data_IF_790966577484
#
_entry.id   IF_790966577484
#
_cell.length_a   1.000
_cell.length_b   1.000
_cell.length_c   1.000
_cell.angle_alpha   90.00
_cell.angle_beta   90.00
_cell.angle_gamma   90.00
#
_symmetry.space_group_name_H-M   'P 1'
#
loop_
_entity.id
_entity.type
_entity.pdbx_description
1 polymer ?
#
# COMPACT_ATOMS: atom_id res chain seq x y z
N UNK A 1 -34.27 4.27 -27.77
CA UNK A 1 -33.26 3.62 -26.60
C UNK A 1 -33.40 2.01 -27.02
N UNK A 2 -31.77 1.90 -26.72
CA UNK A 2 -31.70 -0.04 -27.25
C UNK A 2 -32.16 -0.59 -26.37
N UNK A 3 -32.95 -1.78 -26.85
CA UNK A 3 -33.83 -2.62 -25.53
C UNK A 3 -33.03 -3.30 -25.02
N UNK A 4 -31.46 -3.38 -24.96
CA UNK A 4 -31.02 -4.06 -24.09
C UNK A 4 -30.38 -3.19 -22.79
N UNK A 5 -30.84 -2.33 -22.89
CA UNK A 5 -29.81 -1.31 -21.82
C UNK A 5 -30.81 -1.38 -20.73
N UNK A 6 -30.60 -1.97 -19.59
CA UNK A 6 -31.13 -2.34 -18.22
C UNK A 6 -31.43 -0.77 -17.83
N UNK A 7 -30.71 -0.03 -17.27
CA UNK A 7 -30.42 1.60 -16.65
C UNK A 7 -29.10 2.03 -17.08
N UNK A 8 -29.51 3.27 -17.06
CA UNK A 8 -28.31 4.58 -17.14
C UNK A 8 -28.62 5.48 -16.05
N UNK A 9 -27.59 6.08 -16.00
CA UNK A 9 -27.33 7.37 -15.17
C UNK A 9 -26.67 8.05 -15.54
N UNK A 10 -26.92 9.31 -16.33
CA UNK A 10 -25.61 10.72 -16.70
C UNK A 10 -25.14 10.94 -14.82
N UNK A 11 -23.38 10.81 -15.44
CA UNK A 11 -22.54 11.29 -14.38
C UNK A 11 -22.73 12.48 -14.37
N UNK A 12 -22.99 12.62 -13.21
CA UNK A 12 -23.02 14.85 -12.78
C UNK A 12 -21.06 14.78 -12.22
N UNK A 13 -20.59 16.21 -13.10
CA UNK A 13 -19.18 16.66 -13.01
C UNK A 13 -19.40 17.01 -11.20
N UNK A 14 -18.89 16.81 -10.43
CA UNK A 14 -18.20 16.45 -9.00
C UNK A 14 -17.36 17.78 -8.76
N UNK A 15 -17.50 18.78 -8.54
CA UNK A 15 -16.86 20.17 -8.25
C UNK A 15 -16.01 19.82 -6.85
N UNK A 16 -14.67 19.40 -7.12
CA UNK A 16 -14.16 19.32 -6.25
C UNK A 16 -13.61 20.66 -5.33
N UNK A 17 -14.42 20.56 -3.86
CA UNK A 17 -14.15 21.73 -3.06
C UNK A 17 -12.91 21.25 -2.10
N UNK A 18 -12.26 22.31 -1.96
CA UNK A 18 -10.73 22.09 -0.66
C UNK A 18 -11.12 21.42 0.42
N UNK A 19 -11.55 20.60 1.19
CA UNK A 19 -12.44 20.54 2.34
C UNK A 19 -11.23 21.46 3.68
N UNK A 20 -12.14 22.31 3.76
CA UNK A 20 -11.21 23.07 5.00
C UNK A 20 -11.55 22.09 6.58
N UNK A 21 -10.41 20.91 7.02
CA UNK A 21 -10.55 20.32 7.88
C UNK A 21 -10.03 21.60 9.17
N UNK A 22 -10.73 21.77 10.16
CA UNK A 22 -10.79 22.58 11.36
C UNK A 22 -9.46 22.04 12.05
N UNK A 23 -8.61 22.96 12.18
CA UNK A 23 -7.52 22.60 13.08
C UNK A 23 -7.65 22.00 14.53
N UNK A 24 -7.88 20.64 15.07
CA UNK A 24 -8.39 19.85 15.81
C UNK A 24 -6.70 19.59 16.60
N UNK A 25 -7.12 20.38 17.69
CA UNK A 25 -5.89 20.21 19.05
C UNK A 25 -5.39 18.96 19.63
N UNK A 26 -6.11 17.68 18.75
CA UNK A 26 -5.51 16.62 19.28
C UNK A 26 -4.72 15.65 18.29
N UNK A 27 -3.55 15.98 18.55
CA UNK A 27 -2.22 15.44 18.16
C UNK A 27 -2.53 14.21 18.18
N UNK A 28 -2.53 12.95 17.09
CA UNK A 28 -2.76 11.62 17.22
C UNK A 28 -0.79 11.85 17.29
N UNK A 29 -0.72 10.42 18.56
CA UNK A 29 0.03 10.65 19.03
C UNK A 29 0.39 8.68 18.48
N UNK A 30 1.79 8.16 18.15
CA UNK A 30 2.05 6.65 18.38
C UNK A 30 3.34 6.77 18.63
N UNK A 31 4.08 5.64 19.73
CA UNK A 31 4.74 4.92 20.03
C UNK A 31 5.76 4.44 18.83
N UNK A 32 5.61 4.36 17.60
CA UNK A 32 6.91 4.11 16.75
C UNK A 32 7.73 4.89 16.42
N UNK A 33 8.70 4.77 16.49
CA UNK A 33 9.91 5.24 17.11
C UNK A 33 10.61 6.45 15.52
N UNK A 34 10.27 6.11 14.35
CA UNK A 34 10.49 6.74 13.35
C UNK A 34 8.96 7.89 12.90
N UNK A 35 8.03 7.89 13.86
CA UNK A 35 6.97 8.57 13.48
C UNK A 35 7.15 10.01 13.64
N UNK A 36 7.87 10.47 14.53
CA UNK A 36 8.23 11.89 14.16
C UNK A 36 9.08 12.10 13.09
N UNK A 37 9.51 11.75 12.25
CA UNK A 37 10.47 11.82 11.08
C UNK A 37 9.44 11.65 9.73
N UNK A 38 8.48 11.46 9.78
CA UNK A 38 7.48 10.65 9.06
C UNK A 38 6.73 12.00 8.19
N UNK A 39 7.41 13.08 7.50
CA UNK A 39 7.21 14.38 7.53
C UNK A 39 6.21 14.61 6.29
N UNK A 40 5.63 12.92 5.34
CA UNK A 40 4.76 12.66 4.31
C UNK A 40 3.21 12.93 5.43
N UNK A 41 3.11 12.02 6.62
CA UNK A 41 2.48 12.04 7.36
C UNK A 41 1.96 13.53 7.98
N UNK A 42 2.95 13.96 8.73
CA UNK A 42 2.34 14.97 8.96
C UNK A 42 3.67 16.03 9.11
N UNK A 43 3.37 17.56 9.73
CA UNK A 43 4.37 18.03 9.88
C UNK A 43 4.47 19.11 11.03
N UNK A 44 5.67 19.22 11.00
CA UNK A 44 6.62 19.42 12.14
C UNK A 44 6.32 20.89 13.24
N UNK A 45 5.80 21.36 12.10
CA UNK A 45 5.79 23.59 12.03
C UNK A 45 4.86 23.65 13.05
N UNK A 46 5.02 24.34 13.59
CA UNK A 46 4.05 24.53 15.34
C UNK A 46 3.64 26.14 14.93
N UNK A 47 4.02 27.00 13.98
CA UNK A 47 3.49 27.96 13.59
C UNK A 47 2.35 27.74 12.47
N UNK A 48 1.22 27.76 12.99
CA UNK A 48 0.25 27.84 12.36
C UNK A 48 0.02 26.98 11.17
N UNK A 49 -1.47 26.52 11.22
CA UNK A 49 -1.76 25.62 9.75
C UNK A 49 -1.13 24.88 9.12
N UNK A 50 0.18 24.22 9.67
CA UNK A 50 0.92 23.04 9.04
C UNK A 50 -0.16 21.73 9.14
N UNK A 51 -0.60 21.13 7.73
CA UNK A 51 -1.19 20.15 7.21
C UNK A 51 -0.05 19.09 6.62
N UNK A 52 0.45 18.33 6.47
CA UNK A 52 0.22 17.28 5.17
C UNK A 52 -0.16 17.29 3.83
N UNK A 53 0.24 17.52 2.82
CA UNK A 53 -0.62 17.57 1.73
C UNK A 53 -1.15 16.53 1.80
N UNK A 54 -0.93 15.17 2.05
CA UNK A 54 -1.77 13.78 1.86
C UNK A 54 -3.06 14.05 2.93
N UNK A 55 -2.84 14.29 4.02
CA UNK A 55 -3.76 14.43 4.95
C UNK A 55 -4.50 13.47 5.53
N UNK A 56 -3.60 12.70 5.68
CA UNK A 56 -4.28 11.13 6.25
C UNK A 56 -4.48 11.07 8.00
N UNK A 57 -4.11 12.01 8.63
CA UNK A 57 -4.16 11.73 9.92
C UNK A 57 -5.83 12.59 9.77
N UNK A 58 -6.80 13.30 8.83
CA UNK A 58 -7.90 13.72 9.17
C UNK A 58 -8.88 12.41 8.58
N UNK A 59 -8.73 11.14 8.26
CA UNK A 59 -8.99 9.98 7.79
C UNK A 59 -9.12 9.37 8.92
N UNK A 60 -7.78 9.47 9.42
CA UNK A 60 -7.69 8.43 10.80
C UNK A 60 -8.69 8.51 11.95
N UNK A 61 -8.59 10.36 12.14
CA UNK A 61 -9.88 10.88 13.11
C UNK A 61 -11.12 10.64 12.84
N UNK A 62 -11.48 10.67 11.65
CA UNK A 62 -12.60 10.02 11.58
C UNK A 62 -12.97 8.50 11.61
N UNK A 63 -11.66 7.74 11.57
CA UNK A 63 -11.89 6.11 12.44
C UNK A 63 -11.15 5.19 10.85
N UNK A 64 -10.87 5.74 9.94
CA UNK A 64 -10.53 5.00 8.84
C UNK A 64 -9.12 4.83 8.70
N UNK A 65 -8.61 3.81 8.79
CA UNK A 65 -7.09 2.98 8.63
C UNK A 65 -7.17 2.01 8.16
N UNK A 66 -8.04 2.02 6.99
CA UNK A 66 -7.85 0.68 6.44
C UNK A 66 -8.56 -0.81 6.75
N UNK A 67 -9.10 -0.81 8.15
CA UNK A 67 -9.76 -2.12 8.20
C UNK A 67 -10.74 -2.83 7.51
N UNK A 68 -10.41 -4.00 6.97
CA UNK A 68 -11.45 -4.83 6.05
C UNK A 68 -10.93 -4.63 4.82
N UNK A 69 -9.79 -3.54 4.39
CA UNK A 69 -9.31 -3.65 2.86
C UNK A 69 -7.88 -4.55 2.93
N UNK A 70 -7.91 -5.27 1.78
CA UNK A 70 -6.39 -6.42 1.11
C UNK A 70 -6.07 -5.35 0.24
N UNK A 71 -4.63 -5.38 0.58
CA UNK A 71 -3.50 -4.69 -0.54
C UNK A 71 -2.85 -5.89 -0.71
N UNK A 72 -2.75 -6.07 -1.94
CA UNK A 72 -1.06 -6.49 -1.99
C UNK A 72 -0.58 -5.82 -2.86
N UNK A 73 1.07 -6.29 -2.76
CA UNK A 73 2.53 -5.54 -3.37
C UNK A 73 2.75 -6.67 -4.17
N UNK A 74 3.04 -6.42 -5.56
CA UNK A 74 3.61 -6.85 -7.04
C UNK A 74 4.98 -6.55 -7.05
N UNK A 75 6.12 -7.20 -6.30
CA UNK A 75 7.01 -7.05 -6.87
C UNK A 75 8.04 -7.91 -6.36
N UNK A 76 9.34 -7.65 -5.97
CA UNK A 76 10.94 -8.59 -5.74
C UNK A 76 10.32 -9.64 -3.78
N UNK A 77 9.18 -9.44 -3.65
CA UNK A 77 8.67 -10.08 -2.43
C UNK A 77 8.44 -8.95 -1.19
N UNK A 78 7.46 -9.83 -0.22
CA UNK A 78 7.50 -9.11 1.24
C UNK A 78 8.14 -10.05 2.30
N UNK A 79 8.84 -9.89 2.98
CA UNK A 79 9.16 -10.01 4.70
C UNK A 79 8.23 -10.71 5.43
N UNK A 80 7.42 -11.21 5.29
CA UNK A 80 6.23 -11.47 5.80
C UNK A 80 6.15 -11.63 7.60
N UNK A 81 7.46 -11.73 7.97
CA UNK A 81 7.54 -12.32 9.35
C UNK A 81 8.51 -10.81 10.12
N UNK A 82 8.51 -9.28 9.33
CA UNK A 82 9.54 -8.41 9.63
C UNK A 82 8.15 -7.89 10.91
N UNK A 83 8.49 -7.73 12.03
CA UNK A 83 7.88 -6.90 12.94
C UNK A 83 7.03 -6.15 13.13
N UNK A 84 7.26 -5.03 12.01
CA UNK A 84 5.81 -4.15 11.74
C UNK A 84 4.94 -4.03 10.54
N UNK A 85 5.02 -5.79 9.75
CA UNK A 85 4.27 -6.30 9.23
C UNK A 85 3.36 -7.02 9.41
N UNK A 86 4.17 -8.46 10.28
CA UNK A 86 3.33 -9.40 10.68
C UNK A 86 1.83 -9.32 11.43
N UNK A 87 2.28 -8.68 11.88
CA UNK A 87 0.20 -8.54 12.48
C UNK A 87 -0.49 -8.15 11.20
N UNK A 88 0.10 -6.93 10.29
CA UNK A 88 -1.07 -6.95 9.07
C UNK A 88 -1.39 -8.22 7.92
N UNK A 89 -0.09 -8.49 7.94
CA UNK A 89 0.39 -10.07 6.94
C UNK A 89 -0.97 -10.81 6.49
N UNK A 90 -1.22 -10.82 5.20
CA UNK A 90 -2.46 -11.79 4.75
C UNK A 90 -1.58 -12.74 3.94
N UNK A 91 -1.66 -14.13 4.31
CA UNK A 91 -0.71 -15.09 3.36
C UNK A 91 -2.06 -15.57 2.20
N UNK A 92 -3.24 -15.46 2.30
CA UNK A 92 -4.12 -14.84 1.44
C UNK A 92 -4.47 -13.86 -0.02
N UNK A 93 -3.85 -12.87 0.63
CA UNK A 93 -3.13 -12.13 -0.50
C UNK A 93 -1.96 -12.03 -0.66
N UNK A 94 -1.14 -13.08 -0.77
CA UNK A 94 0.03 -13.49 -1.08
C UNK A 94 0.17 -15.01 -1.94
N UNK A 95 1.36 -14.83 -2.66
CA UNK A 95 1.87 -15.71 -3.45
C UNK A 95 3.53 -15.69 -4.38
N UNK A 96 4.05 -16.70 -4.11
CA UNK A 96 5.52 -16.65 -5.24
C UNK A 96 5.27 -17.27 -6.57
N UNK A 97 4.97 -16.33 -7.34
CA UNK A 97 4.91 -16.92 -9.26
C UNK A 97 6.57 -16.94 -9.30
N UNK A 98 7.43 -16.60 -8.84
CA UNK A 98 8.86 -16.80 -9.24
C UNK A 98 8.99 -17.97 -9.03
N UNK A 99 8.96 -18.56 -7.39
CA UNK A 99 9.04 -19.96 -6.55
C UNK A 99 8.10 -21.05 -7.50
N UNK A 100 6.72 -21.02 -7.53
CA UNK A 100 5.65 -21.26 -7.40
C UNK A 100 5.27 -21.88 -6.28
N UNK A 101 5.03 -21.52 -5.38
CA UNK A 101 4.51 -21.54 -4.08
C UNK A 101 3.94 -20.14 -3.58
N UNK A 102 3.43 -20.82 -1.71
CA UNK A 102 2.80 -19.54 -1.19
C UNK A 102 3.40 -18.77 -0.26
N UNK A 103 4.93 -18.99 -0.36
CA UNK A 103 5.76 -18.39 0.38
C UNK A 103 6.69 -17.22 -0.34
N UNK A 104 6.04 -15.50 -0.06
CA UNK A 104 6.30 -15.04 -1.00
C UNK A 104 7.61 -13.59 -0.52
N UNK A 105 8.38 -14.65 0.01
CA UNK A 105 9.88 -13.97 0.94
C UNK A 105 10.73 -13.87 0.23
N UNK A 106 11.15 -12.46 0.40
CA UNK A 106 12.38 -12.39 -0.54
C UNK A 106 13.65 -12.78 -0.17
N UNK A 107 14.06 -13.56 -1.23
CA UNK A 107 15.68 -14.05 -1.20
C UNK A 107 16.39 -13.26 -0.87
N UNK A 108 17.36 -13.54 0.19
CA UNK A 108 18.31 -12.89 0.38
C UNK A 108 19.80 -13.71 0.16
N UNK A 109 20.81 -12.35 -0.77
CA UNK A 109 22.03 -12.54 -0.90
C UNK A 109 22.55 -11.41 -0.40
N UNK A 110 24.19 -11.49 -1.58
CA UNK A 110 25.12 -9.81 -0.97
C UNK A 110 24.16 -9.21 -1.40
N UNK A 111 23.67 -8.84 -2.43
CA UNK A 111 23.43 -7.80 -3.19
C UNK A 111 22.02 -7.01 -2.52
N UNK A 112 20.96 -8.14 -1.78
CA UNK A 112 20.86 -7.22 -1.05
C UNK A 112 19.39 -6.10 -2.23
N UNK A 113 19.16 -7.12 -2.97
CA UNK A 113 18.02 -6.39 -4.18
C UNK A 113 17.03 -6.45 -3.55
N UNK A 114 16.12 -7.54 -3.36
CA UNK A 114 14.98 -8.57 -2.92
C UNK A 114 14.47 -7.39 -1.47
N UNK A 115 14.12 -5.97 -1.83
CA UNK A 115 14.33 -5.28 -0.35
C UNK A 115 12.74 -4.19 -0.68
N UNK A 116 12.62 -4.19 -2.10
CA UNK A 116 11.39 -3.30 -2.71
C UNK A 116 10.35 -3.43 -2.46
N UNK A 117 9.64 -4.65 -2.35
CA UNK A 117 8.56 -4.94 -1.84
C UNK A 117 7.82 -4.91 -0.27
N UNK A 118 8.88 -4.98 0.76
CA UNK A 118 9.16 -4.92 1.87
C UNK A 118 9.26 -3.48 2.17
N UNK A 119 9.52 -2.66 1.14
CA UNK A 119 9.68 -1.23 1.48
C UNK A 119 7.87 -0.61 1.42
N UNK A 120 7.68 -1.03 0.04
CA UNK A 120 6.14 -0.43 0.12
C UNK A 120 5.50 -1.37 0.53
N UNK A 121 5.39 -2.46 1.30
CA UNK A 121 4.27 -2.91 2.27
C UNK A 121 4.38 -2.23 3.67
N UNK A 122 5.41 -1.53 3.64
CA UNK A 122 5.75 -0.65 4.61
C UNK A 122 4.66 0.60 4.76
N UNK A 123 4.93 1.13 3.83
CA UNK A 123 4.35 2.17 3.57
C UNK A 123 2.53 2.37 3.60
N UNK A 124 2.35 1.23 2.97
CA UNK A 124 0.73 0.67 2.76
C UNK A 124 -0.07 0.49 4.67
N UNK A 125 0.95 -0.47 5.15
CA UNK A 125 0.03 -1.42 6.39
C UNK A 125 1.27 -1.89 7.33
N UNK A 126 2.73 -0.81 7.30
CA UNK A 126 3.11 -1.66 8.57
C UNK A 126 2.18 -0.34 9.61
N UNK A 127 2.38 -1.68 10.81
CA UNK A 127 1.41 -1.66 12.35
C UNK A 127 1.66 -0.69 12.80
N UNK A 128 0.71 -0.51 13.68
CA UNK A 128 0.81 1.48 14.53
C UNK A 128 1.15 0.50 15.73
N UNK A 129 1.28 1.87 16.41
CA UNK A 129 1.65 1.72 17.75
C UNK A 129 2.55 0.21 18.90
N UNK A 130 3.66 0.09 17.69
CA UNK A 130 3.92 -1.48 18.32
C UNK A 130 5.37 -1.22 18.77
N UNK A 131 5.74 -0.34 19.01
CA UNK A 131 7.54 0.53 18.80
C UNK A 131 8.38 0.27 18.08
N UNK A 132 7.69 -0.07 16.66
CA UNK A 132 8.86 -0.26 15.59
C UNK A 132 8.29 0.41 14.37
N UNK A 133 9.82 0.86 13.80
CA UNK A 133 10.09 1.50 12.04
C UNK A 133 8.74 2.55 12.60
N UNK A 134 8.27 2.49 11.48
CA UNK A 134 6.97 3.66 11.16
C UNK A 134 5.40 3.25 11.37
N UNK A 135 4.88 3.95 10.61
CA UNK A 135 2.59 3.64 10.82
C UNK A 135 2.60 3.67 9.04
N UNK A 136 1.89 2.57 8.83
CA UNK A 136 1.42 2.69 7.37
C UNK A 136 -0.14 3.77 7.05
N UNK A 137 0.02 4.08 6.15
CA UNK A 137 -1.67 4.90 5.53
C UNK A 137 -2.50 4.13 6.15
N UNK A 138 -2.55 2.66 5.74
CA UNK A 138 -3.51 1.87 5.78
C UNK A 138 -3.15 0.92 7.08
N UNK A 139 -2.45 1.22 8.61
CA UNK A 139 -2.14 0.59 9.50
C UNK A 139 -2.83 -0.42 9.95
N UNK A 140 -4.25 -0.57 9.50
CA UNK A 140 -5.28 -1.63 9.92
C UNK A 140 -5.34 -2.41 8.59
N UNK A 141 -5.43 -2.78 7.62
CA UNK A 141 -5.50 -3.43 6.51
C UNK A 141 -4.50 -4.50 6.30
N UNK A 142 -4.86 -5.53 5.58
CA UNK A 142 -4.40 -6.63 4.97
C UNK A 142 -3.44 -6.47 4.37
N UNK A 143 -2.17 -7.22 4.63
CA UNK A 143 -0.82 -6.79 3.36
C UNK A 143 -0.76 -7.98 3.33
N UNK A 144 -0.90 -8.30 1.47
CA UNK A 144 -0.22 -9.33 1.18
C UNK A 144 1.28 -8.95 0.17
N UNK A 145 1.83 -9.86 -0.57
CA UNK A 145 2.75 -9.50 -1.73
C UNK A 145 2.79 -11.04 -2.45
N UNK A 146 3.09 -10.24 -4.00
CA UNK A 146 3.21 -11.34 -4.99
C UNK A 146 4.57 -11.29 -5.43
N UNK A 147 5.53 -12.61 -4.93
CA UNK A 147 6.71 -12.36 -5.40
C UNK A 147 7.27 -12.70 -7.28
N UNK A 148 7.08 -11.52 -7.75
CA UNK A 148 7.10 -11.63 -9.52
C UNK A 148 8.52 -11.39 -10.31
N UNK A 149 9.06 -10.57 -9.23
CA UNK A 149 10.59 -9.68 -10.49
C UNK A 149 11.56 -10.33 -9.68
N UNK A 150 12.05 -11.19 -9.06
CA UNK A 150 13.06 -12.02 -8.18
C UNK A 150 13.67 -12.89 -9.54
N UNK A 151 13.38 -12.83 -10.85
CA UNK A 151 13.25 -14.10 -12.13
C UNK A 151 12.78 -13.27 -13.38
N UNK A 152 13.10 -13.62 -14.98
CA UNK A 152 12.48 -13.46 -15.62
C UNK A 152 10.83 -13.02 -15.38
N UNK A 153 10.89 -12.03 -16.31
CA UNK A 153 9.31 -11.33 -15.89
C UNK A 153 8.60 -11.45 -17.38
N UNK A 154 7.86 -12.30 -17.64
CA UNK A 154 7.28 -12.54 -18.75
C UNK A 154 5.91 -12.14 -19.12
N UNK A 155 4.82 -11.91 -19.96
CA UNK A 155 3.22 -11.89 -20.19
C UNK A 155 2.74 -12.59 -19.24
N UNK A 156 3.47 -13.90 -19.45
CA UNK A 156 2.67 -14.65 -18.22
C UNK A 156 2.82 -14.52 -17.20
N UNK A 157 3.76 -14.29 -16.60
CA UNK A 157 3.89 -14.45 -14.89
C UNK A 157 3.50 -12.91 -14.62
N UNK A 158 3.27 -11.66 -15.55
CA UNK A 158 2.27 -10.57 -15.08
C UNK A 158 1.14 -10.35 -15.31
N UNK A 159 0.59 -11.28 -15.69
CA UNK A 159 -0.90 -11.80 -16.09
C UNK A 159 -1.59 -13.21 -15.07
N UNK A 160 -0.45 -13.73 -14.35
CA UNK A 160 -0.95 -14.90 -13.64
C UNK A 160 -0.82 -13.71 -12.26
N UNK A 161 0.14 -12.55 -11.98
CA UNK A 161 0.66 -12.14 -10.96
C UNK A 161 -0.96 -10.96 -10.73
N UNK A 162 -0.87 -10.59 -11.70
CA UNK A 162 -2.24 -9.55 -11.64
C UNK A 162 -3.82 -10.20 -11.46
N UNK A 163 -3.75 -11.29 -12.11
CA UNK A 163 -5.02 -12.86 -11.15
C UNK A 163 -5.00 -13.19 -10.75
N UNK A 164 -3.92 -12.99 -9.51
CA UNK A 164 -4.44 -14.03 -8.09
C UNK A 164 -5.60 -13.03 -7.22
N UNK A 165 -6.26 -13.93 -7.17
CA UNK A 165 -7.61 -13.52 -6.00
C UNK A 165 -8.08 -12.20 -6.62
N UNK A 166 -8.71 -11.90 -7.50
CA UNK A 166 -9.28 -10.41 -7.69
C UNK A 166 -10.65 -10.72 -6.78
N UNK A 167 -11.32 -11.88 -6.60
CA UNK A 167 -12.47 -11.81 -5.51
C UNK A 167 -12.44 -10.91 -4.17
N UNK A 168 -11.09 -11.26 -3.63
CA UNK A 168 -10.75 -11.24 -2.25
C UNK A 168 -9.76 -9.94 -1.95
N UNK A 169 -8.63 -9.73 -3.11
CA UNK A 169 -7.70 -8.61 -2.92
C UNK A 169 -8.08 -7.57 -3.71
N UNK A 170 -8.48 -6.07 -2.74
CA UNK A 170 -9.18 -5.20 -3.04
C UNK A 170 -8.30 -4.24 -4.06
N UNK A 171 -7.10 -4.17 -3.66
CA UNK A 171 -5.62 -3.27 -4.27
C UNK A 171 -4.99 -4.27 -4.50
N UNK A 172 -4.60 -3.60 -5.81
CA UNK A 172 -2.82 -4.26 -6.34
C UNK A 172 -2.41 -3.20 -6.03
N UNK A 173 -0.86 -3.31 -5.67
CA UNK A 173 0.09 -1.82 -5.89
C UNK A 173 1.08 -2.31 -6.50
N UNK A 174 2.07 -1.55 -7.72
CA UNK A 174 2.89 -2.31 -9.14
C UNK A 174 3.56 -0.98 -9.04
N UNK A 175 4.81 -1.04 -9.04
CA UNK A 175 5.70 0.05 -9.63
C UNK A 175 6.93 -0.31 -10.80
N UNK A 176 6.72 -1.49 -11.42
CA UNK A 176 7.20 -2.40 -12.69
C UNK A 176 6.84 -1.67 -13.58
N UNK A 177 7.41 -2.06 -15.48
CA UNK A 177 7.05 -1.54 -16.33
C UNK A 177 8.21 -1.26 -17.27
N UNK A 178 7.92 -0.90 -18.33
CA UNK A 178 9.20 -0.88 -19.55
C UNK A 178 10.14 -0.49 -18.74
N UNK A 179 11.44 -0.10 -19.10
CA UNK A 179 12.62 0.55 -18.86
C UNK A 179 12.67 2.25 -18.39
N UNK A 180 12.62 2.57 -17.87
CA UNK A 180 12.97 4.38 -17.54
C UNK A 180 14.16 4.84 -18.41
N UNK A 181 14.32 4.50 -19.37
CA UNK A 181 15.21 4.73 -20.59
C UNK A 181 14.72 5.81 -21.53
N UNK A 182 13.76 6.13 -21.87
CA UNK A 182 12.87 7.22 -23.19
C UNK A 182 12.58 6.26 -24.40
N UNK A 183 13.10 4.59 -24.92
CA UNK A 183 13.51 4.34 -25.59
C UNK A 183 12.35 2.88 -25.76
N UNK A 184 12.44 2.58 -24.35
CA UNK A 184 11.60 1.31 -24.31
C UNK A 184 10.13 1.64 -24.55
N UNK A 185 9.47 0.52 -25.50
CA UNK A 185 7.77 0.87 -25.35
C UNK A 185 6.96 -0.66 -24.85
#
# INVERSE_FOLDING_TARGET
>A
MDPQVKWLQQQEVKRRVKRQVRSDPQALYFNDPIWSNMWYMHCGDKNSRCRSEMNVQAAWKKGYTGKNVVVTILDDGIERNHPDLAPNYDSYASYDVNGNDYDPSPRYDASNENKHGTRCAGEVAASANNSYCIVGIAYNAKIGGIRMLDGDVTDVVEAKSLGIRPNYIDIYSASWGPDDDGKTV
#
